data_IF_003725944609
#
_entry.id   IF_003725944609
#
_cell.length_a   1.000
_cell.length_b   1.000
_cell.length_c   1.000
_cell.angle_alpha   90.00
_cell.angle_beta   90.00
_cell.angle_gamma   90.00
#
_symmetry.space_group_name_H-M   'P 1'
#
loop_
_entity.id
_entity.type
_entity.pdbx_description
1 polymer ?
#
# COMPACT_ATOMS: atom_id res chain seq x y z
N UNK A 1 32.68 -33.77 31.49
CA UNK A 1 32.75 -33.28 29.62
C UNK A 1 31.62 -32.19 30.14
N UNK A 2 32.83 -30.80 29.90
CA UNK A 2 32.29 -29.42 30.07
C UNK A 2 32.17 -29.45 28.46
N UNK A 3 31.33 -29.25 27.41
CA UNK A 3 31.01 -29.65 26.24
C UNK A 3 30.57 -28.11 25.84
N UNK A 4 31.58 -26.96 25.51
CA UNK A 4 31.63 -26.31 24.12
C UNK A 4 30.17 -25.19 24.79
N UNK A 5 29.42 -24.91 25.67
CA UNK A 5 28.55 -23.73 25.97
C UNK A 5 28.52 -22.30 25.39
N UNK A 6 30.03 -21.71 25.34
CA UNK A 6 30.79 -20.55 25.09
C UNK A 6 30.84 -20.33 23.36
N UNK A 7 30.67 -21.52 23.06
CA UNK A 7 31.08 -21.44 21.02
C UNK A 7 30.20 -21.15 20.54
N UNK A 8 29.52 -22.14 21.09
CA UNK A 8 27.80 -22.17 20.54
C UNK A 8 27.09 -20.45 20.85
N UNK A 9 27.20 -20.04 21.95
CA UNK A 9 26.53 -18.71 22.42
C UNK A 9 27.37 -17.52 21.21
N UNK A 10 28.51 -17.68 21.26
CA UNK A 10 29.25 -16.68 20.39
C UNK A 10 28.53 -17.07 18.77
N UNK A 11 28.55 -18.36 18.11
CA UNK A 11 28.16 -18.31 16.80
C UNK A 11 26.74 -18.11 16.84
N UNK A 12 25.80 -17.85 17.55
CA UNK A 12 24.70 -17.63 17.48
C UNK A 12 24.61 -16.28 17.71
N UNK A 13 25.19 -14.99 18.46
CA UNK A 13 25.59 -13.75 18.06
C UNK A 13 26.04 -13.14 16.84
N UNK A 14 27.26 -13.84 16.56
CA UNK A 14 27.58 -13.55 15.35
C UNK A 14 26.43 -13.06 13.92
N UNK A 15 25.76 -14.50 13.86
CA UNK A 15 24.43 -15.40 12.87
C UNK A 15 23.27 -14.03 13.28
N UNK A 16 23.42 -13.56 14.21
CA UNK A 16 22.45 -12.91 14.81
C UNK A 16 22.81 -10.85 14.21
N UNK A 17 24.14 -10.68 14.46
CA UNK A 17 24.64 -9.51 13.63
C UNK A 17 24.72 -9.31 12.39
N UNK A 18 25.42 -10.88 11.83
CA UNK A 18 25.05 -10.59 10.49
C UNK A 18 23.77 -10.46 9.58
N UNK A 19 22.79 -10.94 10.17
CA UNK A 19 21.09 -10.92 9.86
C UNK A 19 21.08 -8.96 10.18
N UNK A 20 21.23 -8.89 11.42
CA UNK A 20 20.75 -7.38 10.99
C UNK A 20 21.63 -6.27 10.05
N UNK A 21 22.93 -6.65 10.41
CA UNK A 21 23.42 -6.02 9.26
C UNK A 21 22.94 -6.02 7.61
N UNK A 22 22.69 -7.30 7.66
CA UNK A 22 21.68 -7.32 5.75
C UNK A 22 20.39 -7.04 6.29
N UNK A 23 19.73 -7.19 6.53
CA UNK A 23 18.70 -6.30 6.92
C UNK A 23 19.00 -4.42 6.68
N UNK A 24 19.75 -4.33 7.46
CA UNK A 24 20.28 -3.04 7.39
C UNK A 24 20.61 -2.03 5.88
N UNK A 25 21.00 -3.22 5.57
CA UNK A 25 21.75 -2.79 4.01
C UNK A 25 20.78 -3.36 3.22
N UNK A 26 19.53 -3.69 3.17
CA UNK A 26 18.62 -4.10 2.14
C UNK A 26 17.83 -2.75 2.83
N UNK A 27 17.58 -2.72 3.86
CA UNK A 27 16.46 -1.30 3.83
C UNK A 27 17.23 0.11 3.35
N UNK A 28 18.75 0.29 3.55
CA UNK A 28 19.26 1.67 2.88
C UNK A 28 19.26 1.66 1.47
N UNK A 29 19.40 0.22 0.99
CA UNK A 29 19.02 -0.11 -0.93
C UNK A 29 17.41 -0.06 -1.28
N UNK A 30 16.57 0.20 -0.11
CA UNK A 30 14.96 0.12 -0.61
C UNK A 30 14.72 1.52 -0.75
N UNK A 31 14.91 2.81 0.64
CA UNK A 31 15.26 3.64 0.83
C UNK A 31 15.65 4.63 -0.60
N UNK A 32 17.35 4.14 -0.75
CA UNK A 32 17.82 4.73 -2.18
C UNK A 32 17.23 4.51 -3.01
N UNK A 33 16.47 3.69 -3.73
CA UNK A 33 15.70 3.14 -4.85
C UNK A 33 14.56 4.02 -5.07
N UNK A 34 13.70 4.29 -3.95
CA UNK A 34 12.78 5.01 -3.42
C UNK A 34 12.87 6.52 -3.57
N UNK A 35 14.07 6.77 -3.54
CA UNK A 35 14.45 8.77 -3.56
C UNK A 35 14.93 8.48 -5.10
N UNK A 36 15.85 7.71 -5.64
CA UNK A 36 16.09 7.42 -7.04
C UNK A 36 14.99 7.58 -7.77
N UNK A 37 13.69 7.23 -7.32
CA UNK A 37 12.72 7.23 -8.24
C UNK A 37 11.66 8.23 -7.94
N UNK A 38 11.79 9.01 -6.80
CA UNK A 38 11.44 10.26 -6.88
C UNK A 38 11.97 11.62 -7.36
N UNK A 39 13.54 11.54 -7.76
CA UNK A 39 13.99 12.44 -8.59
C UNK A 39 13.98 12.10 -9.86
N UNK A 40 13.99 11.04 -10.38
CA UNK A 40 13.56 10.63 -11.99
C UNK A 40 12.15 10.82 -12.13
N UNK A 41 11.47 11.16 -11.55
CA UNK A 41 9.96 11.48 -11.98
C UNK A 41 9.68 13.08 -11.25
N UNK A 42 10.25 13.61 -10.65
CA UNK A 42 10.32 14.87 -10.15
C UNK A 42 9.06 15.35 -8.90
N UNK A 43 9.03 13.98 -8.28
CA UNK A 43 8.61 14.32 -7.00
C UNK A 43 9.32 15.15 -6.21
N UNK A 44 10.40 15.37 -6.33
CA UNK A 44 11.36 15.87 -5.67
C UNK A 44 12.40 16.20 -6.28
N UNK A 45 13.34 17.66 -6.08
CA UNK A 45 14.37 17.92 -6.43
C UNK A 45 15.86 16.78 -6.19
N UNK A 46 16.76 16.98 -7.36
CA UNK A 46 18.29 16.58 -7.24
C UNK A 46 18.89 16.80 -5.85
N UNK A 47 18.55 17.77 -5.34
CA UNK A 47 19.32 18.69 -3.99
C UNK A 47 18.78 18.14 -2.50
N UNK A 48 17.44 17.14 -2.80
CA UNK A 48 16.76 17.01 -1.37
C UNK A 48 16.83 15.67 -1.18
N UNK A 49 17.94 14.53 -2.43
CA UNK A 49 17.86 13.56 -2.19
C UNK A 49 18.22 12.53 -0.55
N UNK A 50 19.50 13.64 0.14
CA UNK A 50 19.65 13.47 1.45
C UNK A 50 19.11 13.61 2.64
N UNK A 51 18.27 15.19 2.40
CA UNK A 51 17.15 15.18 3.23
C UNK A 51 15.85 13.99 3.09
N UNK A 52 15.55 14.08 2.12
CA UNK A 52 14.30 12.77 1.77
C UNK A 52 14.94 11.58 2.17
N UNK A 53 15.86 10.74 1.90
CA UNK A 53 16.44 9.22 2.33
C UNK A 53 16.11 9.59 4.23
N UNK A 54 16.59 10.79 5.20
CA UNK A 54 16.49 10.75 6.10
C UNK A 54 15.18 10.69 6.70
N UNK A 55 14.64 11.81 6.35
CA UNK A 55 13.20 11.62 6.51
C UNK A 55 12.45 10.19 6.36
N UNK A 56 12.69 9.71 5.37
CA UNK A 56 11.83 8.17 5.20
C UNK A 56 12.56 7.13 6.23
N UNK A 57 14.09 7.08 6.87
CA UNK A 57 14.34 6.54 8.07
C UNK A 57 13.50 6.85 8.70
N UNK A 58 13.12 8.10 9.49
CA UNK A 58 12.87 9.06 11.01
C UNK A 58 11.14 8.30 10.35
N UNK A 59 10.38 8.23 9.49
CA UNK A 59 9.59 7.53 9.56
C UNK A 59 8.97 6.33 9.71
N UNK A 60 9.74 5.58 9.22
CA UNK A 60 10.31 3.68 8.87
C UNK A 60 10.37 3.60 10.39
N UNK A 61 11.35 4.03 11.52
CA UNK A 61 12.08 4.16 12.77
C UNK A 61 13.23 3.40 12.54
N UNK A 62 13.99 3.66 11.55
CA UNK A 62 15.40 2.98 11.51
C UNK A 62 16.50 4.11 11.47
N UNK A 63 17.55 4.18 12.37
CA UNK A 63 18.44 4.83 12.51
C UNK A 63 19.38 4.62 12.05
N UNK A 64 20.20 3.21 12.27
CA UNK A 64 20.97 3.23 11.66
C UNK A 64 21.76 3.33 10.07
N UNK A 65 20.75 3.10 8.88
CA UNK A 65 20.97 2.65 7.52
C UNK A 65 21.93 3.91 6.85
N UNK A 66 22.98 4.54 7.08
CA UNK A 66 23.66 5.37 6.25
C UNK A 66 23.39 4.82 4.82
N UNK A 67 23.32 5.84 3.98
CA UNK A 67 22.92 5.62 2.15
C UNK A 67 24.53 5.61 2.29
N UNK A 68 25.19 4.77 0.81
CA UNK A 68 26.13 4.43 0.54
C UNK A 68 27.31 5.51 -0.15
N UNK A 69 28.19 6.17 0.42
CA UNK A 69 28.74 7.05 0.27
C UNK A 69 29.21 7.50 -1.24
N UNK A 70 28.90 6.49 -2.01
CA UNK A 70 29.39 7.28 -3.78
C UNK A 70 27.90 7.94 -4.43
N UNK A 71 26.95 7.35 -3.35
CA UNK A 71 25.40 7.75 -3.80
C UNK A 71 25.06 9.21 -3.13
N UNK A 72 25.89 9.62 -1.89
CA UNK A 72 25.48 11.03 -1.44
C UNK A 72 26.93 12.01 -1.93
N UNK A 73 27.64 11.22 -2.24
CA UNK A 73 28.91 12.27 -2.96
C UNK A 73 28.26 12.16 -4.34
N UNK A 74 27.70 11.67 -5.06
CA UNK A 74 27.32 11.64 -6.84
C UNK A 74 26.72 13.09 -7.00
N UNK A 75 27.38 13.59 -7.79
CA UNK A 75 26.65 14.99 -9.18
C UNK A 75 25.43 14.53 -10.06
N UNK A 76 25.04 15.82 -10.05
CA UNK A 76 23.73 15.75 -10.68
C UNK A 76 23.79 15.29 -11.96
N UNK A 77 25.03 15.75 -12.59
CA UNK A 77 25.62 14.78 -14.10
C UNK A 77 25.55 12.90 -13.90
N UNK A 78 24.94 12.88 -12.71
CA UNK A 78 25.48 11.50 -12.90
C UNK A 78 23.96 10.17 -13.05
N UNK A 79 23.13 11.20 -12.58
CA UNK A 79 21.93 10.45 -12.36
C UNK A 79 20.66 11.48 -13.94
N UNK A 80 20.58 10.88 -14.76
CA UNK A 80 20.31 11.60 -15.94
C UNK A 80 18.88 12.57 -15.74
N UNK A 81 18.89 13.42 -15.94
CA UNK A 81 17.21 14.30 -16.34
C UNK A 81 16.72 14.10 -17.02
N UNK A 82 15.45 14.09 -16.31
CA UNK A 82 14.06 14.07 -16.82
C UNK A 82 13.89 13.22 -18.34
N UNK A 83 14.03 11.95 -18.42
CA UNK A 83 13.64 10.98 -18.89
C UNK A 83 12.64 10.63 -19.86
N UNK A 84 11.49 11.65 -18.98
CA UNK A 84 10.06 11.70 -19.42
C UNK A 84 9.48 10.30 -19.51
N UNK A 85 10.32 9.49 -19.53
CA UNK A 85 9.54 7.80 -19.04
C UNK A 85 9.37 7.73 -17.76
N UNK A 86 8.35 7.06 -17.54
CA UNK A 86 8.07 6.13 -16.23
C UNK A 86 9.12 5.38 -16.17
N UNK A 87 9.63 5.40 -15.04
CA UNK A 87 10.20 4.06 -14.55
C UNK A 87 9.41 3.08 -14.58
N UNK A 88 9.15 2.26 -15.72
CA UNK A 88 7.94 1.35 -16.06
C UNK A 88 8.83 0.21 -15.15
N UNK A 89 10.19 0.03 -15.17
CA UNK A 89 10.48 -0.65 -14.11
C UNK A 89 10.61 -0.65 -12.87
N UNK A 90 10.43 0.29 -12.44
CA UNK A 90 10.22 0.41 -10.99
C UNK A 90 9.24 0.41 -10.31
N UNK A 91 8.90 -1.15 -9.27
CA UNK A 91 7.70 -1.35 -8.51
C UNK A 91 7.98 -0.15 -7.56
N UNK A 92 6.73 0.26 -7.49
CA UNK A 92 6.54 1.37 -6.40
C UNK A 92 5.79 0.85 -5.33
N UNK A 93 4.81 -0.14 -5.82
CA UNK A 93 4.03 -1.02 -4.25
C UNK A 93 4.82 -2.17 -3.85
N UNK A 94 5.79 -2.43 -4.52
CA UNK A 94 6.62 -3.80 -3.65
C UNK A 94 7.64 -3.19 -2.85
N UNK A 95 8.13 -2.10 -3.29
CA UNK A 95 8.96 -0.36 -2.83
C UNK A 95 8.35 -0.61 -0.93
N UNK A 96 7.30 -0.16 -1.38
CA UNK A 96 6.35 0.74 -0.18
C UNK A 96 5.93 -0.42 0.56
N UNK A 97 6.34 -1.67 -0.02
CA UNK A 97 5.36 -2.61 0.92
C UNK A 97 6.72 -3.56 1.96
N UNK A 98 8.14 -3.50 1.00
CA UNK A 98 8.84 -3.17 1.59
C UNK A 98 9.25 -2.44 3.08
N UNK A 99 9.36 -0.84 2.66
CA UNK A 99 9.86 -0.11 3.84
C UNK A 99 8.22 -0.07 5.00
N UNK A 100 6.98 -0.45 4.43
CA UNK A 100 6.02 -0.76 5.63
C UNK A 100 5.95 -1.63 6.44
N UNK A 101 6.30 -2.83 6.10
CA UNK A 101 6.98 -4.13 6.69
C UNK A 101 8.05 -3.70 7.90
N UNK A 102 9.14 -3.17 7.68
CA UNK A 102 10.24 -2.86 8.28
C UNK A 102 9.82 -1.54 8.81
N UNK A 103 8.40 -0.63 8.80
CA UNK A 103 7.87 0.59 9.97
C UNK A 103 7.05 -0.30 11.01
N UNK A 104 6.31 -1.29 10.64
CA UNK A 104 5.84 -2.29 11.54
C UNK A 104 6.28 -3.26 12.25
N UNK A 105 7.94 -3.64 11.77
CA UNK A 105 8.26 -4.56 12.69
C UNK A 105 9.02 -3.14 14.06
N UNK A 106 9.13 -1.95 13.18
CA UNK A 106 9.93 -1.02 14.05
C UNK A 106 8.91 -0.10 15.16
N UNK A 107 7.83 -0.99 15.22
CA UNK A 107 6.46 -0.24 15.57
C UNK A 107 5.97 0.84 15.74
N UNK A 108 6.29 1.76 14.66
CA UNK A 108 5.40 2.68 14.00
C UNK A 108 4.04 2.92 13.30
N UNK A 109 3.81 1.53 12.88
CA UNK A 109 2.13 1.19 12.39
C UNK A 109 2.08 -0.05 13.05
N UNK A 110 0.94 -0.24 13.06
CA UNK A 110 -0.09 -1.79 13.31
C UNK A 110 0.29 -2.35 12.72
N UNK A 111 0.65 -3.63 12.33
CA UNK A 111 0.25 -4.73 11.69
C UNK A 111 -1.16 -5.58 10.99
N UNK A 112 -1.27 -4.55 10.26
CA UNK A 112 -2.64 -4.74 9.68
C UNK A 112 -2.72 -3.87 8.23
N UNK A 113 -3.79 -4.19 7.08
CA UNK A 113 -3.56 -3.70 6.03
C UNK A 113 -3.14 -2.40 5.89
N UNK A 114 -4.31 -1.54 6.77
CA UNK A 114 -4.66 -0.51 6.90
C UNK A 114 -3.37 0.19 7.46
N UNK A 115 -2.34 -0.07 8.35
CA UNK A 115 -1.56 0.29 8.95
C UNK A 115 -0.51 0.40 7.90
N UNK A 116 -0.57 -0.68 7.55
CA UNK A 116 0.99 -0.69 6.18
C UNK A 116 0.72 -0.05 5.10
N UNK A 117 -0.74 0.42 4.65
CA UNK A 117 -1.03 1.46 3.43
C UNK A 117 -0.77 3.03 4.80
N UNK A 118 -1.07 3.27 5.69
CA UNK A 118 -0.93 4.91 6.46
C UNK A 118 0.62 5.01 6.34
N UNK A 119 1.24 4.01 6.33
CA UNK A 119 2.78 4.27 6.35
C UNK A 119 3.12 4.81 4.83
N UNK A 120 2.68 3.97 3.85
CA UNK A 120 3.49 3.99 2.57
C UNK A 120 2.58 5.57 1.80
N UNK A 121 1.66 5.52 2.23
CA UNK A 121 0.83 7.03 2.24
C UNK A 121 2.13 8.15 2.73
N UNK A 122 2.19 8.02 3.72
CA UNK A 122 3.20 8.78 4.96
C UNK A 122 4.43 8.95 4.09
N UNK A 123 5.05 8.39 3.66
CA UNK A 123 6.05 8.42 2.91
C UNK A 123 6.26 8.81 1.68
N UNK A 124 4.99 8.60 0.84
CA UNK A 124 5.23 9.21 -0.53
C UNK A 124 4.48 10.74 -0.52
N UNK A 125 4.10 11.15 0.96
CA UNK A 125 3.29 12.42 1.05
C UNK A 125 4.72 13.40 1.49
N UNK A 126 5.92 12.89 2.45
CA UNK A 126 6.89 13.58 1.84
C UNK A 126 7.85 13.65 1.15
N UNK A 127 7.65 12.57 -0.12
CA UNK A 127 8.44 12.69 -1.46
C UNK A 127 7.72 13.81 -2.41
N UNK A 128 6.38 13.99 -1.82
CA UNK A 128 5.40 14.88 -3.18
C UNK A 128 5.71 16.51 -2.89
N UNK A 129 5.62 17.12 -4.27
CA UNK A 129 5.57 18.33 -4.67
C UNK A 129 4.56 19.22 -3.44
N UNK A 130 4.92 20.44 -2.88
CA UNK A 130 3.76 20.60 -2.15
C UNK A 130 2.77 21.32 -3.02
N UNK A 131 1.08 21.65 -2.52
CA UNK A 131 0.13 21.73 -3.49
C UNK A 131 0.42 23.30 -3.99
N UNK A 132 0.73 24.12 -3.59
CA UNK A 132 1.27 25.30 -3.86
C UNK A 132 2.50 25.29 -5.39
N UNK A 133 3.39 24.40 -5.18
CA UNK A 133 4.06 23.86 -6.56
C UNK A 133 3.34 23.21 -7.12
N UNK A 134 2.78 22.38 -7.08
CA UNK A 134 1.63 21.65 -8.43
C UNK A 134 0.81 22.71 -8.81
N UNK A 135 0.10 23.44 -7.77
CA UNK A 135 -0.84 24.73 -8.79
C UNK A 135 -0.16 25.16 -9.42
N UNK A 136 0.93 26.04 -9.10
CA UNK A 136 1.80 26.53 -10.04
C UNK A 136 2.28 26.22 -11.05
N UNK A 137 2.77 24.87 -11.14
CA UNK A 137 3.13 24.48 -12.40
C UNK A 137 2.14 23.57 -12.99
N UNK A 138 0.92 23.26 -13.09
CA UNK A 138 -0.41 22.99 -13.48
C UNK A 138 -0.70 24.59 -14.29
N UNK A 139 -1.04 25.56 -13.68
CA UNK A 139 -1.64 26.83 -14.32
C UNK A 139 -0.48 27.27 -15.45
N UNK A 140 0.80 26.94 -15.05
CA UNK A 140 1.97 27.85 -16.38
C UNK A 140 1.81 26.92 -17.24
N UNK A 141 1.71 25.83 -16.97
CA UNK A 141 1.78 24.42 -18.40
C UNK A 141 0.27 24.84 -18.71
N UNK A 142 -1.07 24.82 -18.38
CA UNK A 142 -2.19 25.65 -18.98
C UNK A 142 -1.88 26.93 -19.66
N UNK A 143 -1.19 27.75 -19.33
CA UNK A 143 -0.93 29.27 -20.07
C UNK A 143 -0.09 29.00 -20.72
N UNK A 144 0.97 28.20 -20.75
CA UNK A 144 1.96 28.75 -22.07
C UNK A 144 1.99 27.42 -23.31
N UNK A 145 1.26 26.21 -22.76
CA UNK A 145 1.00 25.14 -23.72
C UNK A 145 -0.39 24.76 -24.14
N UNK A 146 -1.50 24.51 -23.14
CA UNK A 146 -2.71 24.12 -23.59
C UNK A 146 -3.28 23.00 -21.99
N UNK A 147 -4.24 23.13 -22.35
CA UNK A 147 -5.13 22.43 -20.81
C UNK A 147 -4.96 21.05 -20.80
N UNK A 148 -4.78 20.40 -22.26
CA UNK A 148 -4.13 19.11 -22.27
C UNK A 148 -2.76 18.76 -21.50
N UNK A 149 -1.54 19.39 -21.70
CA UNK A 149 -0.77 19.49 -21.18
C UNK A 149 -0.91 19.75 -19.77
N UNK A 150 -1.75 20.16 -19.12
CA UNK A 150 -1.60 20.40 -17.48
C UNK A 150 -1.95 18.97 -16.85
N UNK A 151 -3.22 18.29 -17.55
CA UNK A 151 -3.89 17.61 -17.33
C UNK A 151 -2.85 16.36 -17.51
N UNK A 152 -2.27 15.79 -18.26
CA UNK A 152 -1.47 14.79 -18.61
C UNK A 152 -0.14 15.43 -17.48
N UNK A 153 0.76 16.30 -17.14
CA UNK A 153 1.43 16.87 -16.39
C UNK A 153 0.64 16.25 -15.06
N UNK A 154 -0.50 16.75 -14.57
CA UNK A 154 -1.12 16.56 -13.30
C UNK A 154 -1.46 14.92 -13.15
N UNK A 155 -2.28 14.25 -14.27
CA UNK A 155 -2.39 12.55 -14.30
C UNK A 155 -1.13 11.59 -13.89
N UNK A 156 0.13 12.13 -14.86
CA UNK A 156 1.65 11.92 -14.85
C UNK A 156 2.20 11.78 -12.99
N UNK A 157 1.74 12.99 -12.54
CA UNK A 157 2.05 12.96 -11.26
C UNK A 157 1.81 12.31 -10.34
N UNK A 158 0.11 12.17 -10.42
CA UNK A 158 -0.66 10.81 -9.66
C UNK A 158 -0.51 9.87 -9.94
N UNK A 159 -0.02 9.89 -10.81
CA UNK A 159 0.88 7.68 -11.44
C UNK A 159 1.80 7.33 -10.49
N UNK A 160 2.71 8.74 -10.76
CA UNK A 160 3.94 8.95 -9.88
C UNK A 160 4.34 8.79 -8.24
N UNK A 161 3.14 9.46 -7.88
CA UNK A 161 2.84 9.88 -6.62
C UNK A 161 2.18 8.27 -6.05
N UNK A 162 1.79 7.02 -6.84
CA UNK A 162 0.81 6.27 -6.25
C UNK A 162 -0.68 6.20 -6.10
N UNK A 163 -1.00 7.74 -6.29
CA UNK A 163 -2.94 7.94 -6.34
C UNK A 163 -2.85 7.25 -7.31
N UNK A 164 -3.02 7.21 -8.56
CA UNK A 164 -3.34 6.75 -9.44
C UNK A 164 -2.69 5.49 -9.24
N UNK A 165 -3.30 3.94 -8.40
CA UNK A 165 -2.80 2.81 -8.44
C UNK A 165 -2.77 2.04 -9.52
N UNK A 166 -1.77 2.19 -10.64
CA UNK A 166 -2.29 1.87 -11.84
C UNK A 166 -2.07 -0.05 -11.94
N UNK A 167 -0.99 -0.40 -10.71
CA UNK A 167 -0.97 -1.98 -10.61
C UNK A 167 -2.41 -2.54 -9.92
N UNK A 168 -2.86 -1.95 -8.96
CA UNK A 168 -4.11 -2.46 -8.72
C UNK A 168 -5.23 -2.38 -9.12
N UNK A 169 -5.12 -1.40 -10.11
CA UNK A 169 -6.37 -1.15 -11.37
C UNK A 169 -6.23 -2.71 -12.43
N UNK A 170 -4.89 -2.84 -12.75
CA UNK A 170 -4.55 -3.57 -13.66
C UNK A 170 -4.71 -5.42 -13.08
N UNK A 171 -5.36 -5.36 -11.07
CA UNK A 171 -5.70 -6.83 -10.70
C UNK A 171 -7.43 -6.74 -11.45
N UNK A 172 -7.60 -5.54 -11.73
CA UNK A 172 -9.41 -5.71 -11.65
C UNK A 172 -9.75 -6.67 -12.73
N UNK A 173 -10.57 -7.43 -12.20
CA UNK A 173 -11.46 -8.21 -12.96
C UNK A 173 -12.64 -7.95 -13.80
N UNK A 174 -12.21 -7.58 -15.54
CA UNK A 174 -13.25 -7.17 -16.56
C UNK A 174 -13.90 -7.97 -16.97
N UNK A 175 -14.80 -7.64 -17.65
CA UNK A 175 -15.87 -8.50 -18.54
C UNK A 175 -16.81 -7.35 -19.23
N UNK A 176 -16.63 -7.65 -20.72
CA UNK A 176 -17.64 -6.88 -21.37
C UNK A 176 -18.66 -7.85 -22.16
N UNK A 177 -19.71 -6.86 -22.27
CA UNK A 177 -20.83 -7.84 -22.68
C UNK A 177 -21.30 -7.32 -23.86
N UNK A 178 -21.76 -7.69 -25.22
CA UNK A 178 -22.48 -6.68 -26.09
C UNK A 178 -23.64 -6.86 -25.45
N UNK A 179 -24.72 -5.51 -25.74
CA UNK A 179 -25.68 -4.91 -25.89
C UNK A 179 -26.62 -4.19 -26.78
N UNK A 180 -27.85 -4.33 -27.02
CA UNK A 180 -28.52 -3.52 -28.17
C UNK A 180 -28.62 -1.84 -28.05
N UNK A 181 -27.43 -1.20 -26.72
CA UNK A 181 -27.30 -0.10 -26.69
C UNK A 181 -25.24 0.16 -27.01
N UNK A 182 -24.49 -0.65 -27.03
CA UNK A 182 -23.22 -0.43 -27.42
C UNK A 182 -22.52 -1.90 -25.91
N UNK A 183 -21.77 -2.18 -26.28
CA UNK A 183 -21.13 -3.17 -25.01
C UNK A 183 -21.11 -2.43 -23.98
N UNK A 184 -21.59 -3.49 -22.98
CA UNK A 184 -21.58 -3.44 -21.63
C UNK A 184 -20.50 -3.82 -20.81
N UNK A 185 -19.14 -2.67 -20.27
CA UNK A 185 -17.99 -3.35 -19.49
C UNK A 185 -18.77 -3.65 -18.03
N UNK A 186 -18.10 -4.36 -17.43
CA UNK A 186 -18.51 -4.47 -15.96
C UNK A 186 -16.83 -4.55 -15.05
N UNK A 187 -16.96 -4.31 -14.43
CA UNK A 187 -15.40 -4.46 -13.79
C UNK A 187 -15.40 -4.84 -12.07
N UNK A 188 -14.95 -5.66 -11.28
CA UNK A 188 -14.98 -6.11 -9.87
C UNK A 188 -13.55 -5.23 -9.40
N UNK A 189 -13.53 -4.30 -8.38
CA UNK A 189 -12.09 -3.68 -8.54
C UNK A 189 -11.90 -4.51 -7.01
N UNK A 190 -10.69 -5.51 -7.31
CA UNK A 190 -9.85 -5.88 -6.07
C UNK A 190 -8.62 -5.49 -4.82
N UNK A 191 -8.57 -4.11 -5.51
CA UNK A 191 -7.60 -3.05 -4.94
C UNK A 191 -8.12 -2.71 -3.33
N UNK A 192 -9.63 -2.83 -3.57
CA UNK A 192 -10.14 -2.35 -1.90
C UNK A 192 -11.00 -3.27 -1.28
N UNK A 193 -10.33 -4.34 -0.60
CA UNK A 193 -11.78 -5.25 -0.12
C UNK A 193 -11.82 -4.49 1.01
N UNK A 194 -13.28 -3.91 0.95
CA UNK A 194 -14.26 -3.24 1.86
C UNK A 194 -14.38 -3.63 2.89
N UNK A 195 -13.96 -4.55 3.53
CA UNK A 195 -13.82 -5.52 4.92
C UNK A 195 -12.63 -6.30 4.86
N UNK A 196 -12.01 -5.91 6.01
CA UNK A 196 -10.56 -6.99 6.18
C UNK A 196 -11.45 -8.19 6.62
N UNK A 197 -10.47 -9.15 5.76
CA UNK A 197 -11.16 -10.82 6.33
C UNK A 197 -11.05 -11.44 7.95
N UNK A 198 -10.38 -10.32 8.39
CA UNK A 198 -10.33 -10.49 10.04
C UNK A 198 -11.78 -9.86 10.58
N UNK A 199 -12.41 -8.85 9.74
CA UNK A 199 -13.60 -8.33 10.24
C UNK A 199 -15.02 -9.11 9.69
N UNK A 200 -14.62 -9.79 8.48
CA UNK A 200 -15.67 -10.64 7.69
C UNK A 200 -15.40 -11.94 9.08
N UNK A 201 -14.70 -12.67 9.48
CA UNK A 201 -14.48 -13.49 10.47
C UNK A 201 -14.88 -13.53 11.67
N UNK A 202 -15.10 -11.99 11.81
CA UNK A 202 -15.66 -11.17 13.38
C UNK A 202 -17.12 -11.26 13.33
N UNK A 203 -17.04 -10.51 12.06
CA UNK A 203 -19.04 -10.20 11.67
C UNK A 203 -19.72 -11.88 11.20
N UNK A 204 -18.90 -12.80 10.84
CA UNK A 204 -19.33 -14.22 10.30
C UNK A 204 -19.57 -15.00 12.47
N UNK A 205 -18.93 -14.45 12.87
CA UNK A 205 -19.13 -15.03 14.12
C UNK A 205 -19.92 -14.94 15.08
N UNK A 206 -20.02 -13.36 15.13
CA UNK A 206 -21.29 -12.50 15.87
C UNK A 206 -22.34 -12.91 15.04
N UNK A 207 -22.66 -13.42 14.22
CA UNK A 207 -24.00 -13.51 13.36
C UNK A 207 -24.08 -15.25 13.64
N UNK A 208 -23.13 -16.17 13.50
CA UNK A 208 -23.00 -17.37 14.20
C UNK A 208 -23.34 -17.92 15.46
N UNK A 209 -23.26 -16.72 16.47
CA UNK A 209 -23.69 -17.02 18.00
C UNK A 209 -24.54 -15.94 18.02
N UNK A 210 -25.39 -15.49 17.48
CA UNK A 210 -26.58 -15.29 17.73
C UNK A 210 -27.55 -15.92 17.10
N UNK A 211 -27.45 -17.14 16.17
CA UNK A 211 -27.79 -18.36 15.85
C UNK A 211 -28.17 -19.55 16.80
N UNK A 212 -27.61 -19.22 17.77
CA UNK A 212 -27.37 -20.61 18.91
C UNK A 212 -27.76 -20.11 20.07
N UNK A 213 -28.55 -18.88 20.15
CA UNK A 213 -28.83 -18.17 21.39
C UNK A 213 -30.87 -18.39 21.18
N UNK A 214 -31.37 -19.15 21.02
CA UNK A 214 -32.79 -19.37 21.66
C UNK A 214 -33.16 -20.87 21.37
N UNK A 215 -32.48 -21.77 20.87
CA UNK A 215 -32.91 -23.30 20.85
C UNK A 215 -32.44 -24.28 22.33
N UNK A 216 -33.15 -24.06 22.85
CA UNK A 216 -33.30 -25.06 24.47
C UNK A 216 -33.86 -26.41 23.65
N UNK A 217 -32.71 -27.56 24.43
CA UNK A 217 -33.25 -28.96 24.39
C UNK A 217 -34.29 -29.46 23.70
N UNK A 218 -34.23 -30.28 22.35
CA UNK A 218 -34.31 -31.39 23.03
C UNK A 218 -34.50 -32.32 21.10
N UNK A 219 -34.02 -33.43 21.51
CA UNK A 219 -33.46 -34.11 19.64
C UNK A 219 -34.60 -34.54 18.79
N UNK A 220 -34.59 -35.12 17.49
CA UNK A 220 -34.51 -35.90 16.76
C UNK A 220 -33.97 -35.63 15.47
N UNK A 221 -33.13 -36.54 15.01
CA UNK A 221 -32.46 -36.34 13.44
C UNK A 221 -33.79 -36.54 12.61
N UNK A 222 -33.62 -36.25 11.87
CA UNK A 222 -35.22 -36.73 10.16
C UNK A 222 -34.79 -35.81 9.01
N UNK A 223 -34.75 -36.81 8.15
CA UNK A 223 -34.45 -36.31 6.99
C UNK A 223 -34.94 -35.82 5.63
N UNK A 224 -33.84 -35.53 4.75
CA UNK A 224 -34.03 -34.82 3.46
C UNK A 224 -35.94 -35.03 3.11
N UNK A 225 -36.18 -33.48 3.09
CA UNK A 225 -37.31 -33.29 2.17
C UNK A 225 -37.64 -31.49 1.84
N UNK A 226 -38.11 -31.21 0.80
CA UNK A 226 -37.91 -30.32 0.15
C UNK A 226 -38.67 -29.28 0.82
N UNK A 227 -38.65 -28.38 1.81
CA UNK A 227 -39.19 -27.14 2.91
C UNK A 227 -39.19 -25.98 1.36
N UNK A 228 -40.66 -26.00 1.34
CA UNK A 228 -40.85 -24.54 0.94
C UNK A 228 -39.98 -23.30 1.51
N UNK A 229 -39.39 -22.11 0.81
CA UNK A 229 -38.80 -20.57 0.94
C UNK A 229 -40.18 -19.48 1.97
N UNK A 230 -40.15 -20.44 3.04
CA UNK A 230 -41.22 -19.84 4.37
C UNK A 230 -40.02 -18.53 4.71
N UNK A 231 -40.22 -16.87 4.23
CA UNK A 231 -40.29 -16.02 4.81
C UNK A 231 -39.15 -15.56 5.30
N UNK A 232 -37.85 -16.39 5.24
CA UNK A 232 -36.63 -15.59 6.05
C UNK A 232 -36.42 -14.45 5.38
N UNK A 233 -36.56 -13.21 6.25
CA UNK A 233 -36.22 -11.83 5.51
C UNK A 233 -34.29 -12.32 5.57
N UNK A 234 -34.43 -11.38 4.22
CA UNK A 234 -32.87 -11.55 3.62
C UNK A 234 -32.32 -10.73 4.70
N UNK A 235 -31.08 -10.95 4.88
CA UNK A 235 -30.15 -10.51 6.12
C UNK A 235 -29.51 -9.23 5.47
N UNK A 236 -30.29 -8.03 6.63
CA UNK A 236 -30.59 -6.80 6.02
C UNK A 236 -29.32 -5.87 5.76
N UNK A 237 -29.11 -5.88 4.76
CA UNK A 237 -27.94 -5.18 3.79
C UNK A 237 -27.60 -4.03 5.15
N UNK A 238 -26.34 -4.17 5.11
CA UNK A 238 -25.59 -3.42 6.13
C UNK A 238 -25.34 -2.04 5.45
N UNK A 239 -25.71 -1.63 4.42
CA UNK A 239 -25.62 -0.37 3.64
C UNK A 239 -26.80 0.23 3.54
N UNK A 240 -28.16 -0.62 3.65
CA UNK A 240 -29.56 0.46 4.02
C UNK A 240 -29.50 1.05 4.57
N UNK A 241 -30.04 2.34 3.64
CA UNK A 241 -30.29 3.86 3.93
C UNK A 241 -30.76 3.72 5.89
N UNK A 242 -32.04 2.46 5.74
CA UNK A 242 -32.41 2.76 7.04
C UNK A 242 -31.56 2.28 8.46
N UNK A 243 -30.30 1.85 8.38
CA UNK A 243 -29.01 1.46 9.02
C UNK A 243 -28.23 3.05 9.31
N UNK A 244 -28.13 3.73 8.73
CA UNK A 244 -27.24 4.67 9.01
C UNK A 244 -28.36 6.49 9.59
N UNK A 245 -29.40 5.52 10.19
CA UNK A 245 -29.64 6.88 10.96
C UNK A 245 -30.85 8.08 10.76
N UNK A 246 -30.97 7.66 9.25
CA UNK A 246 -31.23 9.10 8.85
C UNK A 246 -32.69 8.38 8.65
N UNK A 247 -34.02 9.19 9.44
CA UNK A 247 -34.64 9.09 9.43
C UNK A 247 -35.67 10.92 8.56
#
# INVERSE_FOLDING_TARGET
MAVNTEKTDNAEKDIAVEKDVHAEKAIAQTVRKLIDYAVLTDLIGWNDRIWSYNLVLDLIGAEEPAPDETWVLAEKNSYGGHSGKPADAFDLEDTLALLARAAVLNGKEEDTAAGRDRISMRIMGILMPKPSDVFRTFWALYEKNSPKAATDYFYRLSCDAGYVRREAIARNIQWTTPTKWKDLEITINLSKPEKDPREIAAAGAAAAAKTTGDAGVSGAAKAAGATQCSGEKYPACQLCIENEGYS
#
